data_IF_746814006112
#
_entry.id   IF_746814006112
#
_cell.length_a   1.000
_cell.length_b   1.000
_cell.length_c   1.000
_cell.angle_alpha   90.00
_cell.angle_beta   90.00
_cell.angle_gamma   90.00
#
_symmetry.space_group_name_H-M   'P 1'
#
loop_
_entity.id
_entity.type
_entity.pdbx_description
1 polymer ?
#
# COMPACT_ATOMS: atom_id res chain seq x y z
N UNK A 1 -3.74 11.91 -11.49
CA UNK A 1 -2.65 11.53 -11.12
C UNK A 1 -1.22 12.38 -10.77
N UNK A 2 -1.57 13.54 -11.08
CA UNK A 2 -0.38 14.89 -10.68
C UNK A 2 0.16 15.04 -9.75
N UNK A 3 -0.22 14.04 -8.17
CA UNK A 3 0.07 14.01 -7.32
C UNK A 3 1.72 13.56 -7.08
N UNK A 4 1.43 12.28 -7.36
CA UNK A 4 3.61 11.72 -7.74
C UNK A 4 4.27 11.98 -8.04
N UNK A 5 3.89 12.71 -9.41
CA UNK A 5 5.52 13.62 -10.02
C UNK A 5 5.96 14.94 -8.33
N UNK A 6 4.53 14.94 -8.29
CA UNK A 6 5.33 16.21 -7.19
C UNK A 6 5.69 15.72 -5.75
N UNK A 7 5.28 14.89 -5.63
CA UNK A 7 5.46 14.25 -3.91
C UNK A 7 7.01 13.31 -4.43
N UNK A 8 7.32 12.81 -5.25
CA UNK A 8 8.68 12.92 -5.46
C UNK A 8 10.24 14.16 -5.57
N UNK A 9 9.46 15.14 -6.24
CA UNK A 9 10.00 16.27 -6.56
C UNK A 9 10.58 17.17 -5.30
N UNK A 10 9.79 16.81 -4.34
CA UNK A 10 9.42 17.20 -3.12
C UNK A 10 10.19 16.20 -1.90
N UNK A 11 10.34 15.19 -2.22
CA UNK A 11 11.10 14.30 -1.64
C UNK A 11 12.72 14.16 -2.05
N UNK A 12 12.74 14.47 -3.25
CA UNK A 12 14.13 14.49 -3.70
C UNK A 12 15.21 15.75 -3.32
N UNK A 13 14.46 16.63 -2.64
CA UNK A 13 14.72 17.90 -1.90
C UNK A 13 15.37 17.66 -0.44
N UNK A 14 14.54 16.74 0.17
CA UNK A 14 15.10 16.21 1.22
C UNK A 14 15.82 15.00 1.79
N UNK A 15 15.44 13.70 0.57
CA UNK A 15 16.57 12.85 0.87
C UNK A 15 16.84 12.59 -0.58
N UNK A 16 17.53 11.57 -0.88
CA UNK A 16 18.58 11.03 -1.78
C UNK A 16 17.39 10.43 -3.27
N UNK A 17 17.54 11.46 -4.47
CA UNK A 17 16.99 11.10 -5.18
C UNK A 17 16.53 9.33 -5.61
N UNK A 18 17.41 8.66 -5.23
CA UNK A 18 17.45 6.75 -5.46
C UNK A 18 16.64 6.19 -4.51
N UNK A 19 16.64 6.96 -3.16
CA UNK A 19 15.57 6.45 -1.80
C UNK A 19 13.85 6.99 -2.34
N UNK A 20 14.37 8.36 -2.68
CA UNK A 20 12.52 8.84 -3.32
C UNK A 20 11.71 7.68 -4.49
N UNK A 21 12.99 7.56 -5.54
CA UNK A 21 12.24 6.69 -6.55
C UNK A 21 11.99 5.47 -6.18
N UNK A 22 13.07 4.70 -5.81
CA UNK A 22 12.06 3.44 -4.96
C UNK A 22 10.98 3.16 -4.23
N UNK A 23 11.16 4.40 -3.10
CA UNK A 23 9.80 4.41 -2.11
C UNK A 23 8.47 4.79 -3.09
N UNK A 24 8.78 5.66 -3.88
CA UNK A 24 7.75 5.92 -4.56
C UNK A 24 7.04 4.68 -5.83
N UNK A 25 8.28 4.09 -6.40
CA UNK A 25 7.69 3.27 -7.49
C UNK A 25 7.27 1.87 -6.64
N UNK A 26 8.02 1.78 -5.78
CA UNK A 26 7.38 0.52 -5.12
C UNK A 26 5.96 0.76 -4.44
N UNK A 27 5.99 1.67 -3.77
CA UNK A 27 4.15 2.21 -3.22
C UNK A 27 3.34 1.68 -4.34
N UNK A 28 3.77 2.34 -5.58
CA UNK A 28 2.88 2.62 -6.97
C UNK A 28 2.81 1.20 -7.30
N UNK A 29 4.03 0.16 -7.63
CA UNK A 29 3.98 -1.29 -8.18
C UNK A 29 3.04 -2.05 -6.97
N UNK A 30 3.59 -2.26 -5.65
CA UNK A 30 2.63 -2.61 -4.97
C UNK A 30 0.83 -2.37 -5.06
N UNK A 31 0.88 -1.42 -5.00
CA UNK A 31 -0.85 -1.03 -5.40
C UNK A 31 -1.38 -1.12 -6.49
N UNK A 32 -0.36 -1.30 -7.57
CA UNK A 32 -1.20 -2.30 -8.95
C UNK A 32 -1.61 -2.97 -8.43
N UNK A 33 -0.59 -4.34 -7.84
CA UNK A 33 -0.43 -5.33 -7.31
C UNK A 33 -1.47 -5.79 -7.21
N UNK A 34 -1.30 -5.09 -6.02
CA UNK A 34 -2.68 -5.73 -4.88
C UNK A 34 -4.22 -5.48 -5.67
N UNK A 35 -4.68 -4.20 -6.35
CA UNK A 35 -6.03 -4.44 -7.13
C UNK A 35 -6.29 -5.57 -7.72
N UNK A 36 -5.35 -6.27 -8.47
CA UNK A 36 -6.29 -7.54 -8.99
C UNK A 36 -6.46 -8.74 -8.47
N UNK A 37 -5.79 -8.90 -6.69
CA UNK A 37 -5.80 -10.09 -5.80
C UNK A 37 -7.35 -9.86 -5.26
N UNK A 38 -7.88 -8.11 -4.75
CA UNK A 38 -8.94 -7.95 -4.00
C UNK A 38 -10.08 -8.06 -5.02
N UNK A 39 -9.76 -8.16 -6.62
CA UNK A 39 -11.10 -8.22 -7.03
C UNK A 39 -11.06 -9.79 -7.16
N UNK A 40 -9.72 -10.57 -7.17
CA UNK A 40 -9.66 -11.82 -7.66
C UNK A 40 -10.80 -12.54 -6.21
N UNK A 41 -10.62 -11.91 -4.47
CA UNK A 41 -11.23 -12.29 -3.67
C UNK A 41 -12.64 -11.86 -3.45
N UNK A 42 -12.83 -10.50 -4.15
CA UNK A 42 -14.17 -10.57 -3.88
C UNK A 42 -15.16 -10.50 -5.32
N UNK A 43 -14.70 -10.73 -5.91
CA UNK A 43 -15.78 -11.47 -6.82
C UNK A 43 -15.67 -12.67 -7.76
N UNK A 44 -14.17 -13.38 -8.01
CA UNK A 44 -14.36 -14.95 -8.24
C UNK A 44 -14.12 -15.61 -7.36
N UNK A 45 -13.86 -15.53 -5.99
CA UNK A 45 -13.17 -16.60 -4.87
C UNK A 45 -15.05 -17.29 -4.66
N UNK A 46 -15.76 -15.93 -4.43
CA UNK A 46 -17.65 -16.68 -4.37
C UNK A 46 -18.18 -17.66 -6.05
N UNK A 47 -17.41 -17.56 -6.70
CA UNK A 47 -17.89 -18.37 -7.96
C UNK A 47 -17.22 -19.40 -8.29
N UNK A 48 -16.20 -19.67 -7.65
CA UNK A 48 -15.10 -20.91 -7.84
C UNK A 48 -15.17 -21.91 -6.58
N UNK A 49 -15.46 -21.35 -5.60
CA UNK A 49 -15.45 -21.94 -4.40
C UNK A 49 -14.01 -22.00 -3.54
N UNK A 50 -13.86 -22.15 -2.32
CA UNK A 50 -12.83 -21.71 -1.39
C UNK A 50 -11.55 -23.30 -2.07
N UNK A 51 -11.43 -24.33 -2.25
CA UNK A 51 -10.59 -25.18 -2.69
C UNK A 51 -9.94 -24.74 -4.09
N UNK A 52 -10.74 -24.40 -4.76
CA UNK A 52 -10.07 -23.76 -6.25
C UNK A 52 -9.15 -22.51 -6.19
N UNK A 53 -9.64 -22.19 -4.84
CA UNK A 53 -9.44 -20.30 -4.89
C UNK A 53 -7.85 -20.92 -3.93
N UNK A 54 -7.66 -21.78 -3.21
CA UNK A 54 -6.51 -22.40 -2.64
C UNK A 54 -5.81 -22.64 -3.69
N UNK A 55 -6.15 -23.96 -4.75
CA UNK A 55 -5.44 -24.20 -5.57
C UNK A 55 -4.18 -22.83 -6.52
N UNK A 56 -4.93 -21.90 -6.45
CA UNK A 56 -4.64 -21.18 -7.25
C UNK A 56 -3.47 -19.87 -6.65
N UNK A 57 -3.87 -19.81 -5.34
CA UNK A 57 -3.01 -18.99 -4.07
C UNK A 57 -1.70 -20.05 -3.87
N UNK A 58 -1.95 -21.52 -3.91
CA UNK A 58 -0.61 -22.19 -3.41
C UNK A 58 0.64 -22.12 -4.97
N UNK A 59 -0.29 -21.94 -5.98
CA UNK A 59 0.32 -21.86 -6.83
C UNK A 59 1.62 -20.15 -7.10
N UNK A 60 1.44 -20.20 -8.83
CA UNK A 60 2.97 -18.79 -9.33
C UNK A 60 1.88 -17.77 -8.81
N UNK A 61 0.48 -17.69 -8.98
CA UNK A 61 -0.34 -16.76 -8.80
C UNK A 61 0.03 -16.47 -7.18
N UNK A 62 0.18 -17.16 -5.91
CA UNK A 62 0.46 -16.70 -4.84
C UNK A 62 1.30 -16.41 -4.52
N UNK A 63 2.80 -16.83 -4.87
CA UNK A 63 4.02 -16.34 -5.67
C UNK A 63 4.10 -14.53 -6.13
N UNK A 64 3.58 -14.64 -6.75
CA UNK A 64 3.34 -12.59 -7.65
C UNK A 64 2.61 -12.17 -6.69
N UNK A 65 1.36 -12.60 -5.89
CA UNK A 65 0.72 -11.66 -4.90
C UNK A 65 1.59 -11.13 -3.67
N UNK A 66 2.55 -12.35 -3.21
CA UNK A 66 3.10 -12.22 -1.86
C UNK A 66 4.17 -11.24 -1.99
N UNK A 67 4.84 -11.21 -3.38
CA UNK A 67 6.40 -10.41 -3.55
C UNK A 67 5.47 -9.12 -3.90
N UNK A 68 4.16 -8.30 -4.75
CA UNK A 68 3.80 -7.72 -4.90
C UNK A 68 3.08 -7.03 -3.48
N UNK A 69 2.97 -7.75 -2.26
CA UNK A 69 2.24 -7.41 -1.51
C UNK A 69 3.67 -6.92 -0.10
N UNK A 70 4.82 -7.61 -0.59
CA UNK A 70 5.35 -7.22 0.47
C UNK A 70 6.15 -5.82 -0.37
N UNK A 71 6.51 -5.58 -1.80
CA UNK A 71 6.79 -4.77 -2.31
C UNK A 71 5.70 -3.47 -1.67
N UNK A 72 4.61 -3.52 -1.61
CA UNK A 72 3.75 -2.39 -1.25
C UNK A 72 3.79 -1.77 0.07
N UNK A 73 4.14 -3.16 1.06
CA UNK A 73 4.29 -2.89 2.09
C UNK A 73 5.41 -2.25 2.81
N UNK A 74 6.52 -2.77 2.06
CA UNK A 74 8.04 -2.30 2.13
C UNK A 74 7.98 -0.38 1.40
N UNK A 75 7.50 -0.64 0.53
CA UNK A 75 7.37 1.03 -0.06
C UNK A 75 6.69 1.80 0.36
N UNK A 76 5.91 0.97 1.29
CA UNK A 76 4.79 2.28 1.80
C UNK A 76 5.35 2.67 2.93
N UNK A 77 5.81 1.90 4.00
CA UNK A 77 6.93 1.80 5.43
C UNK A 77 7.58 3.03 4.91
N UNK A 78 8.75 2.75 3.86
CA UNK A 78 9.91 3.57 3.49
C UNK A 78 9.63 5.00 2.69
N UNK A 79 8.20 5.04 2.16
CA UNK A 79 7.84 6.06 1.92
C UNK A 79 7.33 6.97 2.99
N UNK A 80 6.49 6.16 4.47
CA UNK A 80 6.16 6.82 5.12
C UNK A 80 7.36 7.50 6.29
N UNK A 81 8.68 6.85 5.90
CA UNK A 81 9.64 7.30 7.07
C UNK A 81 10.43 8.28 5.96
N UNK A 82 10.68 8.12 4.57
CA UNK A 82 10.91 9.20 3.99
C UNK A 82 9.97 10.57 3.87
N UNK A 83 8.60 10.67 3.91
CA UNK A 83 7.66 11.86 4.61
C UNK A 83 7.61 12.52 5.58
N UNK A 84 8.34 11.34 6.63
CA UNK A 84 8.39 11.71 8.27
C UNK A 84 9.70 12.57 8.13
N UNK A 85 10.85 11.84 7.44
CA UNK A 85 12.46 12.42 7.72
C UNK A 85 12.26 14.16 6.70
N UNK A 86 11.32 13.68 6.09
CA UNK A 86 11.10 15.27 5.20
C UNK A 86 10.64 16.30 5.89
N UNK A 87 9.96 16.21 6.91
CA UNK A 87 9.21 16.98 7.51
C UNK A 87 7.88 18.01 6.57
N UNK A 88 7.48 16.76 6.01
CA UNK A 88 6.41 17.04 5.08
C UNK A 88 5.42 17.55 5.94
N UNK A 89 4.78 18.65 5.39
CA UNK A 89 3.02 18.87 6.13
C UNK A 89 1.87 18.61 5.68
N UNK A 90 0.71 18.15 5.87
CA UNK A 90 1.09 17.98 7.55
C UNK A 90 2.17 17.03 8.95
N UNK A 91 2.14 16.93 9.30
CA UNK A 91 3.16 16.09 10.05
C UNK A 91 2.83 14.41 10.36
N UNK A 92 1.32 14.49 10.59
CA UNK A 92 0.52 12.56 11.17
C UNK A 92 0.64 12.05 9.62
N UNK A 93 1.15 12.65 7.94
CA UNK A 93 1.04 11.88 6.64
C UNK A 93 1.70 10.84 7.09
N UNK A 94 3.00 10.74 7.41
CA UNK A 94 4.62 9.88 7.68
C UNK A 94 3.92 8.72 8.50
N UNK A 95 3.86 9.43 9.79
CA UNK A 95 3.16 7.98 10.26
C UNK A 95 1.88 7.44 10.30
N UNK A 96 1.13 7.75 9.71
CA UNK A 96 -0.50 7.46 8.80
C UNK A 96 0.22 6.41 7.72
N UNK A 97 0.47 6.73 6.92
CA UNK A 97 1.34 5.87 6.17
C UNK A 97 2.37 4.42 6.53
N UNK A 98 2.97 4.70 7.24
CA UNK A 98 3.70 3.51 8.00
C UNK A 98 2.59 2.61 8.94
N UNK A 99 1.70 3.06 9.48
CA UNK A 99 1.01 2.69 10.26
C UNK A 99 -0.49 1.74 9.32
N UNK A 100 -0.99 2.35 8.63
CA UNK A 100 -1.28 1.67 7.44
C UNK A 100 -1.21 0.55 7.17
N UNK A 101 0.04 0.64 6.44
CA UNK A 101 0.89 -0.72 5.83
C UNK A 101 1.40 -1.76 7.16
N UNK A 102 1.35 -1.39 8.34
CA UNK A 102 1.66 -2.28 9.41
C UNK A 102 0.38 -3.07 9.91
N UNK A 103 -0.89 -2.32 9.64
CA UNK A 103 -2.14 -2.78 9.93
C UNK A 103 -2.35 -3.83 9.11
N UNK A 104 -2.88 -3.46 7.30
CA UNK A 104 -2.50 -4.46 6.55
C UNK A 104 -1.87 -5.71 6.52
N UNK A 105 -0.68 -5.05 6.72
CA UNK A 105 0.01 -6.74 6.82
C UNK A 105 -0.64 -7.72 8.17
N UNK A 106 -1.02 -7.33 9.47
CA UNK A 106 -1.65 -7.86 10.17
C UNK A 106 -2.61 -8.34 10.11
N UNK A 107 -3.51 -7.91 9.48
CA UNK A 107 -4.85 -8.09 8.98
C UNK A 107 -4.89 -9.47 7.07
N UNK A 108 -4.06 -9.19 6.59
CA UNK A 108 -3.57 -10.05 5.91
C UNK A 108 -3.86 -11.73 6.49
N UNK A 109 -3.25 -12.08 8.03
CA UNK A 109 -3.40 -13.43 8.50
C UNK A 109 -4.58 -13.29 9.27
N UNK A 110 -5.72 -12.73 8.84
CA UNK A 110 -6.64 -12.50 9.69
C UNK A 110 -8.26 -12.74 9.61
N UNK A 111 -8.94 -13.83 9.34
CA UNK A 111 -10.26 -13.66 8.43
C UNK A 111 -11.63 -13.56 9.08
N UNK A 112 -12.47 -13.11 8.92
CA UNK A 112 -13.76 -12.23 9.14
C UNK A 112 -14.39 -10.72 9.05
N UNK A 113 -14.97 -10.84 9.68
CA UNK A 113 -15.78 -9.37 9.46
C UNK A 113 -15.06 -8.15 10.20
N UNK A 114 -14.71 -8.60 11.02
CA UNK A 114 -13.76 -7.29 11.73
C UNK A 114 -13.18 -7.30 10.51
N UNK A 115 -11.99 -7.91 9.97
CA UNK A 115 -10.51 -8.07 9.10
C UNK A 115 -11.10 -7.09 8.15
N UNK A 116 -12.31 -7.40 7.48
CA UNK A 116 -12.76 -6.04 6.26
C UNK A 116 -12.84 -4.85 6.61
N UNK A 117 -13.04 -4.48 7.88
CA UNK A 117 -13.28 -3.20 8.73
C UNK A 117 -12.31 -2.35 8.36
N UNK A 118 -11.40 -3.60 9.83
CA UNK A 118 -9.80 -2.61 9.19
C UNK A 118 -9.64 -2.28 8.08
N UNK A 119 -9.23 -3.19 7.16
CA UNK A 119 -9.14 -2.83 5.79
C UNK A 119 -9.48 -1.54 4.99
N UNK A 120 -10.54 -1.23 5.60
CA UNK A 120 -11.39 -0.15 4.98
C UNK A 120 -10.70 0.87 5.81
N UNK A 121 -10.67 0.73 6.86
CA UNK A 121 -9.91 1.97 7.38
C UNK A 121 -8.79 2.23 6.84
N UNK A 122 -7.94 1.24 7.32
CA UNK A 122 -6.19 1.03 6.98
C UNK A 122 -6.44 2.03 5.65
N UNK A 123 -7.10 1.18 4.26
CA UNK A 123 -6.80 2.15 2.95
C UNK A 123 -7.75 3.70 2.88
N UNK A 124 -8.48 3.68 3.73
CA UNK A 124 -8.77 5.16 3.65
C UNK A 124 -8.20 6.08 4.56
N UNK A 125 -7.68 5.82 5.86
CA UNK A 125 -6.38 6.29 6.48
C UNK A 125 -4.77 6.83 5.18
N UNK A 126 -4.72 5.59 4.10
CA UNK A 126 -3.83 6.06 3.06
C UNK A 126 -4.37 6.71 2.44
N UNK A 127 -5.51 6.79 1.84
CA UNK A 127 -5.69 7.71 0.72
C UNK A 127 -5.62 8.67 1.15
N UNK A 128 -6.74 9.22 2.24
CA UNK A 128 -6.28 10.65 2.98
C UNK A 128 -5.02 11.25 3.50
N UNK A 129 -3.85 10.18 3.86
CA UNK A 129 -3.04 10.79 3.99
C UNK A 129 -2.16 11.20 2.38
N UNK A 130 -1.93 9.87 1.52
CA UNK A 130 -1.85 11.12 -0.05
C UNK A 130 -2.32 11.80 -0.16
N UNK A 131 -3.56 11.88 -0.28
CA UNK A 131 -4.57 13.60 -0.11
C UNK A 131 -4.08 14.41 -0.07
N UNK A 132 -4.16 14.57 1.64
CA UNK A 132 -3.39 15.55 2.59
C UNK A 132 -1.89 15.71 1.77
N UNK A 133 -1.34 15.34 1.81
CA UNK A 133 0.36 15.70 1.20
C UNK A 133 0.05 16.26 -0.59
N UNK A 134 -1.26 15.42 -1.10
CA UNK A 134 -1.28 16.46 -2.69
C UNK A 134 -1.60 17.66 -2.77
N UNK A 135 -2.91 18.25 -1.93
CA UNK A 135 -3.21 19.24 -1.47
C UNK A 135 -2.76 20.32 -1.10
N UNK A 136 -1.34 19.78 0.11
CA UNK A 136 -1.34 20.67 0.60
C UNK A 136 0.75 21.30 -0.20
N UNK A 137 0.32 21.06 -1.37
CA UNK A 137 1.43 21.23 -2.27
C UNK A 137 1.00 21.85 -3.14
#
# INVERSE_FOLDING_TARGET
>A
MLGLPYLHRRLTAHISPRLATVAVAASVVGLIGIAPGAVLEAFVAPMIGHHAMEELESGGLGVVNGLLGVAYLGGTIVLGWAVTRARLRPGWTGPALAVSAVVLLGVMSATGPAAGVVIITATVLYGAALSALALKA
#
